data_IF_820502973507
#
_entry.id   IF_820502973507
#
_cell.length_a   1.000
_cell.length_b   1.000
_cell.length_c   1.000
_cell.angle_alpha   90.00
_cell.angle_beta   90.00
_cell.angle_gamma   90.00
#
_symmetry.space_group_name_H-M   'P 1'
#
loop_
_entity.id
_entity.type
_entity.pdbx_description
1 polymer ?
#
# COMPACT_ATOMS: atom_id res chain seq x y z
N UNK A 1 -50.02 10.04 -22.59
CA UNK A 1 -49.48 9.43 -23.85
C UNK A 1 -47.93 9.06 -23.51
N UNK A 2 -47.16 8.16 -22.91
CA UNK A 2 -46.21 7.54 -22.34
C UNK A 2 -45.30 7.06 -23.54
N UNK A 3 -44.25 7.43 -23.41
CA UNK A 3 -43.44 7.22 -24.56
C UNK A 3 -43.17 5.72 -24.46
N UNK A 4 -42.90 4.83 -25.52
CA UNK A 4 -42.28 3.24 -25.17
C UNK A 4 -40.79 3.54 -25.00
N UNK A 5 -39.88 2.80 -24.21
CA UNK A 5 -38.74 2.77 -24.10
C UNK A 5 -38.44 1.77 -25.22
N UNK A 6 -36.89 2.09 -25.45
CA UNK A 6 -36.35 1.52 -26.50
C UNK A 6 -36.04 -0.28 -26.14
N UNK A 7 -35.98 -1.13 -27.23
CA UNK A 7 -35.51 -2.67 -27.24
C UNK A 7 -34.59 -2.54 -27.19
N UNK A 8 -34.16 -3.15 -25.98
CA UNK A 8 -32.89 -3.40 -25.42
C UNK A 8 -32.43 -3.58 -24.16
N UNK A 9 -33.40 -3.83 -23.32
CA UNK A 9 -33.11 -4.26 -21.52
C UNK A 9 -32.88 -5.58 -21.60
N UNK A 10 -31.76 -5.94 -21.72
CA UNK A 10 -31.27 -7.49 -21.12
C UNK A 10 -32.09 -7.36 -20.47
N UNK A 11 -32.89 -8.49 -20.00
CA UNK A 11 -33.88 -8.87 -18.57
C UNK A 11 -32.45 -9.70 -17.29
N UNK A 12 -32.06 -8.85 -16.03
CA UNK A 12 -30.94 -8.67 -15.61
C UNK A 12 -31.40 -10.22 -14.42
N UNK A 13 -32.20 -11.04 -14.64
CA UNK A 13 -33.05 -11.86 -14.32
C UNK A 13 -32.61 -13.67 -14.60
N UNK A 14 -31.58 -13.41 -15.81
CA UNK A 14 -31.06 -14.76 -16.75
C UNK A 14 -29.76 -15.14 -16.54
N UNK A 15 -28.86 -13.86 -15.73
CA UNK A 15 -27.36 -13.95 -15.26
C UNK A 15 -27.08 -14.93 -14.07
N UNK A 16 -27.92 -15.60 -13.23
CA UNK A 16 -27.74 -16.27 -12.07
C UNK A 16 -28.64 -17.40 -12.38
N UNK A 17 -28.49 -18.11 -13.62
CA UNK A 17 -28.36 -19.90 -13.65
C UNK A 17 -27.60 -20.35 -13.40
N UNK A 18 -28.24 -20.94 -11.89
CA UNK A 18 -27.27 -22.39 -11.12
C UNK A 18 -27.31 -23.32 -11.70
N UNK A 19 -26.48 -23.37 -13.17
CA UNK A 19 -26.31 -25.01 -13.56
C UNK A 19 -25.09 -24.97 -13.91
N UNK A 20 -24.37 -26.60 -13.68
CA UNK A 20 -22.99 -26.76 -13.47
C UNK A 20 -22.75 -27.30 -14.97
N UNK A 21 -22.42 -26.62 -15.38
CA UNK A 21 -21.47 -26.89 -16.84
C UNK A 21 -19.92 -27.36 -16.57
N UNK A 22 -19.98 -28.92 -16.46
CA UNK A 22 -18.88 -29.85 -16.36
C UNK A 22 -17.97 -29.30 -17.74
N UNK A 23 -17.04 -28.72 -17.39
CA UNK A 23 -15.50 -28.90 -18.18
C UNK A 23 -14.78 -29.62 -17.48
N UNK A 24 -14.16 -30.29 -18.01
CA UNK A 24 -12.95 -31.11 -17.79
C UNK A 24 -12.35 -30.35 -18.48
N UNK A 25 -11.15 -29.36 -17.51
CA UNK A 25 -9.74 -29.02 -17.89
C UNK A 25 -9.28 -29.20 -17.19
N UNK A 26 -8.14 -30.66 -17.25
CA UNK A 26 -6.57 -30.98 -17.13
C UNK A 26 -5.79 -29.50 -16.87
N UNK A 27 -5.96 -28.70 -15.96
CA UNK A 27 -5.17 -27.64 -15.74
C UNK A 27 -3.56 -28.72 -15.23
N UNK A 28 -2.36 -28.10 -16.31
CA UNK A 28 -1.41 -28.68 -15.67
C UNK A 28 -0.15 -28.10 -14.47
N UNK A 29 -0.16 -29.08 -13.40
CA UNK A 29 -0.46 -28.38 -12.07
C UNK A 29 0.69 -27.45 -11.78
N UNK A 30 0.31 -26.36 -10.75
CA UNK A 30 1.14 -25.81 -10.07
C UNK A 30 2.39 -26.36 -9.49
N UNK A 31 2.89 -26.45 -9.20
CA UNK A 31 3.73 -27.03 -8.23
C UNK A 31 3.40 -26.73 -6.44
N UNK A 32 2.75 -28.11 -6.06
CA UNK A 32 2.27 -27.86 -4.94
C UNK A 32 4.04 -27.23 -4.24
N UNK A 33 3.89 -26.30 -3.68
CA UNK A 33 4.94 -26.11 -2.37
C UNK A 33 4.10 -26.37 -1.28
N UNK A 34 4.53 -28.00 -0.88
CA UNK A 34 4.53 -28.17 0.62
C UNK A 34 5.56 -27.39 1.29
N UNK A 35 5.12 -26.17 1.52
CA UNK A 35 5.50 -25.22 2.26
C UNK A 35 4.53 -24.96 3.50
N UNK A 36 4.66 -25.47 4.64
CA UNK A 36 4.45 -25.35 5.69
C UNK A 36 2.98 -24.20 6.07
N UNK A 37 1.94 -24.31 6.08
CA UNK A 37 1.01 -23.04 6.46
C UNK A 37 1.59 -22.91 7.62
N UNK A 38 2.26 -21.86 7.73
CA UNK A 38 2.26 -21.15 9.11
C UNK A 38 1.83 -20.12 9.09
N UNK A 39 0.73 -19.91 9.93
CA UNK A 39 0.33 -18.54 10.11
C UNK A 39 -0.24 -17.51 9.35
N UNK A 40 -1.31 -17.41 8.34
CA UNK A 40 -1.41 -16.52 7.36
C UNK A 40 -2.99 -15.81 8.13
N UNK A 41 -2.65 -15.43 9.13
CA UNK A 41 -3.59 -15.07 10.00
C UNK A 41 -3.05 -13.85 10.78
N UNK A 42 -1.93 -14.07 10.69
CA UNK A 42 -0.56 -12.80 11.12
C UNK A 42 -0.38 -12.16 10.05
N UNK A 43 -1.35 -11.68 8.80
CA UNK A 43 -1.02 -10.54 8.27
C UNK A 43 0.00 -9.82 8.48
N UNK A 44 0.99 -8.72 8.32
CA UNK A 44 1.92 -7.78 9.41
C UNK A 44 1.52 -6.77 8.73
N UNK A 45 0.66 -5.87 9.71
CA UNK A 45 -0.14 -4.90 9.38
C UNK A 45 0.69 -3.94 8.72
N UNK A 46 0.76 -3.65 7.43
CA UNK A 46 1.64 -2.64 6.47
C UNK A 46 1.79 -1.26 7.26
N UNK A 47 0.29 -0.70 7.95
CA UNK A 47 -0.09 0.87 7.99
C UNK A 47 0.86 1.23 8.92
N UNK A 48 1.03 2.79 8.00
CA UNK A 48 2.34 3.57 8.61
C UNK A 48 1.34 5.01 8.78
N UNK A 49 2.05 5.42 10.20
CA UNK A 49 0.71 6.06 10.83
C UNK A 49 2.60 7.20 10.79
N UNK A 50 1.90 8.57 11.10
CA UNK A 50 3.05 9.86 11.35
C UNK A 50 2.38 10.83 11.99
N UNK A 51 2.98 10.30 13.78
CA UNK A 51 3.06 10.83 14.89
C UNK A 51 2.75 12.39 14.71
N UNK A 52 4.04 12.95 14.01
CA UNK A 52 3.92 14.66 14.19
C UNK A 52 3.12 15.28 12.93
N UNK A 53 1.70 14.28 12.24
CA UNK A 53 1.52 15.19 11.05
C UNK A 53 1.07 16.97 11.37
N UNK A 54 0.16 17.10 13.00
CA UNK A 54 0.31 18.11 13.00
C UNK A 54 1.25 19.16 13.38
N UNK A 55 2.51 18.57 13.85
CA UNK A 55 3.89 19.33 13.95
C UNK A 55 4.31 19.80 12.58
N UNK A 56 3.81 19.87 11.52
CA UNK A 56 4.45 19.91 9.79
C UNK A 56 4.90 19.03 8.82
N UNK A 57 5.16 18.03 9.86
CA UNK A 57 5.56 16.83 8.84
C UNK A 57 4.38 16.30 7.92
N UNK A 58 4.69 16.06 6.45
CA UNK A 58 4.11 15.52 5.62
C UNK A 58 4.45 13.95 4.97
N UNK A 59 3.18 13.18 4.45
CA UNK A 59 3.91 12.45 3.22
C UNK A 59 3.58 12.97 1.80
N UNK A 60 4.76 12.57 0.95
CA UNK A 60 4.55 12.99 -0.79
C UNK A 60 4.95 11.92 -1.23
N UNK A 61 4.30 11.67 -2.44
CA UNK A 61 4.79 11.07 -3.27
C UNK A 61 5.61 11.34 -4.34
N UNK A 62 6.58 10.82 -5.29
CA UNK A 62 7.67 11.07 -5.60
C UNK A 62 7.08 10.65 -7.22
N UNK A 63 6.87 12.44 -7.57
CA UNK A 63 6.07 11.78 -9.29
C UNK A 63 7.05 12.03 -10.22
N UNK A 64 8.31 12.63 -10.31
CA UNK A 64 10.01 13.43 -10.77
C UNK A 64 10.17 12.06 -10.81
N UNK A 65 11.20 12.26 -12.23
CA UNK A 65 12.77 11.49 -12.68
C UNK A 65 13.56 11.96 -12.05
N UNK A 66 13.62 13.47 -11.55
CA UNK A 66 14.55 14.56 -10.98
C UNK A 66 15.31 13.77 -9.98
N UNK A 67 16.74 13.70 -10.24
CA UNK A 67 17.81 13.23 -9.06
C UNK A 67 17.80 13.98 -7.74
N UNK A 68 16.78 13.36 -6.53
CA UNK A 68 16.53 13.97 -5.24
C UNK A 68 17.15 12.78 -4.21
N UNK A 69 17.56 13.24 -3.16
CA UNK A 69 18.04 12.33 -2.39
C UNK A 69 17.35 13.00 -0.98
N UNK A 70 17.29 11.95 -0.14
CA UNK A 70 16.94 11.63 1.20
C UNK A 70 18.10 12.49 1.66
N UNK A 71 17.67 13.43 2.88
CA UNK A 71 18.43 14.14 3.68
C UNK A 71 18.81 13.52 4.62
N UNK A 72 18.96 12.17 5.02
CA UNK A 72 19.51 11.01 5.83
C UNK A 72 20.65 10.33 5.30
N UNK A 73 21.63 9.61 6.17
CA UNK A 73 22.57 8.77 6.02
C UNK A 73 22.02 7.95 7.28
N UNK A 74 21.96 6.61 7.11
CA UNK A 74 22.10 5.35 7.92
C UNK A 74 23.63 5.87 8.55
N UNK A 75 24.02 5.06 9.92
CA UNK A 75 25.41 4.58 10.40
C UNK A 75 26.04 3.81 9.27
N UNK A 76 27.14 4.37 9.19
CA UNK A 76 28.08 3.48 8.43
C UNK A 76 28.19 4.05 7.04
N UNK A 77 26.70 4.02 6.40
CA UNK A 77 26.73 4.69 5.14
C UNK A 77 27.62 6.13 4.81
N UNK A 78 28.33 6.15 3.59
CA UNK A 78 28.80 7.35 3.33
C UNK A 78 28.27 8.14 2.33
N UNK A 79 26.83 7.90 1.85
CA UNK A 79 25.68 8.29 0.84
C UNK A 79 24.89 8.63 1.26
N UNK A 80 23.96 9.64 0.69
CA UNK A 80 22.57 9.81 0.88
C UNK A 80 21.46 8.71 -0.37
N UNK A 81 20.51 8.66 0.37
CA UNK A 81 19.15 7.43 -0.49
C UNK A 81 18.91 8.26 -1.69
N UNK A 82 19.04 7.50 -2.89
CA UNK A 82 18.36 8.41 -4.01
C UNK A 82 16.45 8.09 -3.68
N UNK A 83 16.13 9.04 -3.61
CA UNK A 83 14.28 9.14 -4.11
C UNK A 83 14.14 8.70 -5.49
N UNK A 84 13.62 7.51 -5.66
CA UNK A 84 12.90 7.11 -6.65
C UNK A 84 12.08 7.40 -7.11
N UNK A 85 11.61 7.87 -8.71
CA UNK A 85 9.68 8.05 -9.05
C UNK A 85 8.92 6.94 -8.66
N UNK A 86 8.04 6.93 -8.02
CA UNK A 86 6.87 6.51 -7.33
C UNK A 86 7.07 5.77 -6.38
N UNK A 87 8.37 6.63 -5.39
CA UNK A 87 8.47 6.33 -3.83
C UNK A 87 7.32 7.29 -3.28
N UNK A 88 6.75 6.60 -2.16
CA UNK A 88 6.27 7.73 -1.09
C UNK A 88 7.49 8.12 -0.18
N UNK A 89 7.64 9.24 0.39
CA UNK A 89 8.75 10.08 1.18
C UNK A 89 8.19 10.54 2.22
N UNK A 90 8.66 11.19 2.90
CA UNK A 90 8.26 12.28 4.10
C UNK A 90 8.94 13.21 4.29
N UNK A 91 8.06 14.47 4.25
CA UNK A 91 8.90 15.92 4.54
C UNK A 91 8.36 16.34 5.80
N UNK A 92 9.46 16.94 6.54
CA UNK A 92 9.70 18.55 7.24
C UNK A 92 10.48 19.67 6.48
N UNK A 93 9.69 20.93 6.47
CA UNK A 93 10.03 21.68 5.92
C UNK A 93 11.28 21.71 4.69
N UNK A 94 12.29 21.54 4.27
CA UNK A 94 12.77 21.76 3.13
C UNK A 94 13.70 19.79 2.96
N UNK A 95 13.63 19.40 4.63
CA UNK A 95 13.93 18.30 4.26
C UNK A 95 13.47 17.18 3.70
N UNK A 96 14.06 16.34 3.43
CA UNK A 96 13.04 15.22 2.56
C UNK A 96 13.93 13.64 3.46
N UNK A 97 12.37 12.58 3.26
CA UNK A 97 13.20 11.67 3.96
C UNK A 97 12.61 10.21 3.31
N UNK A 98 13.46 9.52 3.07
CA UNK A 98 13.02 7.94 2.76
C UNK A 98 12.66 7.33 3.98
N UNK A 99 11.07 6.50 3.65
CA UNK A 99 10.60 5.80 4.61
C UNK A 99 11.38 5.02 5.57
N UNK A 100 12.27 4.47 5.15
CA UNK A 100 13.40 3.60 5.58
C UNK A 100 13.97 4.65 6.61
N UNK A 101 14.69 5.43 6.28
CA UNK A 101 15.19 6.79 7.26
C UNK A 101 13.78 7.57 8.19
N UNK A 102 12.74 7.66 7.69
CA UNK A 102 11.55 7.93 8.64
C UNK A 102 11.50 7.33 10.01
N UNK A 103 11.01 5.84 9.15
CA UNK A 103 11.07 4.33 10.19
C UNK A 103 12.24 4.86 11.40
N UNK A 104 13.77 4.48 11.17
CA UNK A 104 14.78 4.61 12.00
C UNK A 104 14.42 5.62 12.76
N UNK A 105 13.88 6.89 12.36
CA UNK A 105 14.39 8.08 13.19
C UNK A 105 12.95 8.90 13.82
N UNK A 106 12.17 7.41 13.87
CA UNK A 106 11.04 7.64 14.45
C UNK A 106 9.67 8.58 14.05
N UNK A 107 10.13 9.28 12.54
CA UNK A 107 9.54 10.22 12.31
C UNK A 107 7.97 9.41 11.82
N UNK A 108 7.84 8.09 11.30
CA UNK A 108 6.79 7.13 11.00
C UNK A 108 7.05 6.01 12.03
N UNK A 109 5.47 5.26 12.46
CA UNK A 109 5.21 3.91 13.21
C UNK A 109 4.64 3.22 12.24
N UNK A 110 4.90 1.83 12.50
CA UNK A 110 3.43 0.71 12.32
C UNK A 110 2.96 0.74 13.55
N UNK A 111 2.60 1.39 15.03
CA UNK A 111 1.87 1.43 15.97
C UNK A 111 0.90 2.27 15.92
N UNK A 112 -0.69 1.31 15.66
CA UNK A 112 -1.60 1.51 15.69
C UNK A 112 -1.96 3.05 16.59
N UNK A 113 -1.61 2.86 17.97
CA UNK A 113 -1.69 3.25 18.73
C UNK A 113 -0.36 4.44 19.26
N UNK A 114 -0.28 5.15 18.58
CA UNK A 114 1.08 6.13 18.49
C UNK A 114 0.99 7.30 18.94
N UNK A 115 -0.98 7.35 19.10
CA UNK A 115 -1.44 8.76 19.65
C UNK A 115 -1.53 8.67 21.25
N UNK A 116 -1.41 7.72 22.02
CA UNK A 116 -1.72 7.16 23.21
C UNK A 116 -0.46 7.66 23.81
N UNK A 117 1.07 7.81 23.33
CA UNK A 117 2.12 8.05 24.01
C UNK A 117 2.40 9.34 24.76
N UNK A 118 1.39 10.34 24.39
CA UNK A 118 1.59 11.35 25.14
C UNK A 118 1.00 12.15 26.31
N UNK A 119 0.93 11.14 27.07
CA UNK A 119 -0.05 11.19 28.70
C UNK A 119 1.16 10.64 29.46
N UNK A 120 2.25 11.42 29.91
CA UNK A 120 3.19 11.38 31.01
C UNK A 120 3.83 12.79 31.19
#
# INVERSE_FOLDING_TARGET
>A
MADPLPDGFMDLEDLWDDSPAETDRTVPGNPVHDGSAVDADQADDSRLYLPGWDEGWRVQLKTTWDREYCFAKNPGEEFYHLLMAGEVYVTYDEEKYCLECARRRGVISRDRLHWKRGGE
#
